data_IF_642424518645
#
_entry.id   IF_642424518645
#
_cell.length_a   1.000
_cell.length_b   1.000
_cell.length_c   1.000
_cell.angle_alpha   90.00
_cell.angle_beta   90.00
_cell.angle_gamma   90.00
#
_symmetry.space_group_name_H-M   'P 1'
#
loop_
_entity.id
_entity.type
_entity.pdbx_description
1 polymer ?
#
# COMPACT_ATOMS: atom_id res chain seq x y z
N UNK A 1 55.63 35.72 8.40
CA UNK A 1 54.98 35.23 6.97
C UNK A 1 54.38 34.04 8.28
N UNK A 2 53.11 34.52 8.55
CA UNK A 2 52.40 33.21 9.37
C UNK A 2 51.06 32.48 8.25
N UNK A 3 51.36 31.43 8.12
CA UNK A 3 50.49 30.15 7.41
C UNK A 3 49.49 29.93 8.03
N UNK A 4 47.87 30.36 7.81
CA UNK A 4 46.50 30.27 7.89
C UNK A 4 46.68 28.89 7.77
N UNK A 5 46.67 27.84 8.26
CA UNK A 5 46.31 26.63 8.28
C UNK A 5 44.32 26.67 8.42
N UNK A 6 43.52 26.76 7.06
CA UNK A 6 41.80 26.44 7.32
C UNK A 6 41.69 25.15 7.30
N UNK A 7 41.44 24.48 8.50
CA UNK A 7 40.48 23.87 9.09
C UNK A 7 39.05 23.52 8.91
N UNK A 8 38.96 22.97 7.17
CA UNK A 8 37.41 22.46 7.49
C UNK A 8 37.11 21.46 7.72
N UNK A 9 35.81 21.75 8.68
CA UNK A 9 35.15 20.71 9.59
C UNK A 9 33.57 20.23 8.46
N UNK A 10 33.66 19.40 7.58
CA UNK A 10 33.27 18.70 7.17
C UNK A 10 31.84 18.27 8.26
N UNK A 11 30.75 18.81 8.30
CA UNK A 11 29.94 18.37 9.23
C UNK A 11 29.36 17.44 8.89
N UNK A 12 29.10 16.00 8.55
CA UNK A 12 28.26 14.90 8.58
C UNK A 12 27.03 14.83 9.13
N UNK A 13 25.78 15.63 8.52
CA UNK A 13 24.86 15.25 9.06
C UNK A 13 24.18 14.17 8.33
N UNK A 14 24.61 13.02 9.70
CA UNK A 14 24.18 11.45 9.33
C UNK A 14 22.40 11.99 9.73
N UNK A 15 21.94 12.26 8.60
CA UNK A 15 20.00 11.78 8.95
C UNK A 15 19.74 10.41 8.93
N UNK A 16 19.52 10.60 10.77
CA UNK A 16 19.16 8.89 11.18
C UNK A 16 17.61 9.38 10.31
N UNK A 17 17.26 8.39 9.75
CA UNK A 17 15.88 8.01 9.23
C UNK A 17 15.61 7.04 10.41
N UNK A 18 14.47 7.69 11.76
CA UNK A 18 13.88 7.49 12.53
C UNK A 18 12.63 6.42 11.70
N UNK A 19 12.81 4.80 11.27
CA UNK A 19 11.57 4.40 11.26
C UNK A 19 10.84 4.66 12.49
N UNK A 20 9.90 5.11 12.68
CA UNK A 20 9.07 5.67 13.69
C UNK A 20 8.17 3.81 14.01
N UNK A 21 8.95 2.92 14.94
CA UNK A 21 7.96 2.19 14.96
C UNK A 21 6.24 1.90 15.13
N UNK A 22 5.68 1.25 14.82
CA UNK A 22 4.02 1.52 14.31
C UNK A 22 3.98 0.88 15.90
N UNK A 23 3.32 2.03 16.93
CA UNK A 23 2.85 1.93 18.08
C UNK A 23 1.97 0.48 18.17
N UNK A 24 3.32 -0.38 19.13
CA UNK A 24 2.39 -1.60 19.32
C UNK A 24 1.34 -1.40 20.63
N UNK A 25 -0.03 -1.19 19.96
CA UNK A 25 -1.24 -0.85 20.67
C UNK A 25 -1.68 -1.91 22.09
N UNK A 26 -0.59 -2.99 22.28
CA UNK A 26 -0.62 -4.28 23.04
C UNK A 26 -1.78 -4.97 23.11
N UNK A 27 -2.04 -5.01 21.49
CA UNK A 27 -3.19 -5.99 21.53
C UNK A 27 -2.42 -7.25 20.55
N UNK A 28 -2.47 -8.52 21.08
CA UNK A 28 -1.50 -9.35 20.52
C UNK A 28 -2.38 -9.72 19.13
N UNK A 29 -1.22 -10.15 18.03
CA UNK A 29 -1.00 -10.48 16.89
C UNK A 29 -1.33 -11.73 16.95
N UNK A 30 -2.59 -12.08 15.47
CA UNK A 30 -2.78 -13.90 15.30
C UNK A 30 -1.95 -14.30 14.63
N UNK A 31 -0.65 -14.11 14.16
CA UNK A 31 0.83 -14.02 14.04
C UNK A 31 1.88 -13.62 14.25
N UNK A 32 2.54 -14.70 14.81
CA UNK A 32 3.98 -13.99 15.64
C UNK A 32 4.89 -13.18 14.84
N UNK A 33 4.73 -13.16 13.24
CA UNK A 33 5.48 -12.75 12.26
C UNK A 33 5.18 -11.65 11.94
N UNK A 34 3.88 -10.99 12.41
CA UNK A 34 3.21 -9.69 11.83
C UNK A 34 2.80 -9.24 12.83
N UNK A 35 2.99 -7.73 12.95
CA UNK A 35 2.11 -6.79 14.05
C UNK A 35 0.68 -6.76 13.65
N UNK A 36 0.05 -6.67 15.16
CA UNK A 36 -1.44 -6.50 14.88
C UNK A 36 -1.81 -5.78 13.88
N UNK A 37 -1.57 -4.39 14.06
CA UNK A 37 -1.66 -3.22 13.05
C UNK A 37 -1.31 -3.73 10.91
N UNK A 38 -0.51 -4.56 10.74
CA UNK A 38 -0.32 -5.22 9.60
C UNK A 38 -1.56 -6.39 9.27
N UNK A 39 -1.50 -6.88 10.53
CA UNK A 39 -2.77 -7.87 10.23
C UNK A 39 -4.10 -7.27 10.08
N UNK A 40 -4.37 -6.74 10.76
CA UNK A 40 -5.42 -5.33 10.82
C UNK A 40 -5.68 -4.80 9.05
N UNK A 41 -4.72 -4.79 8.71
CA UNK A 41 -4.52 -3.95 7.01
C UNK A 41 -4.86 -4.78 6.26
N UNK A 42 -4.09 -6.31 6.33
CA UNK A 42 -4.34 -7.31 5.62
C UNK A 42 -6.37 -7.56 5.65
N UNK A 43 -6.63 -7.54 6.89
CA UNK A 43 -7.91 -8.11 6.52
C UNK A 43 -8.95 -6.97 6.61
N UNK A 44 -8.75 -6.03 6.67
CA UNK A 44 -9.33 -4.71 6.59
C UNK A 44 -9.18 -4.48 4.70
N UNK A 45 -8.33 -4.54 4.12
CA UNK A 45 -7.87 -4.10 3.07
C UNK A 45 -7.31 -2.64 2.79
N UNK A 46 -6.55 -2.57 3.74
CA UNK A 46 -6.26 -1.20 3.91
C UNK A 46 -4.83 -0.94 3.29
N UNK A 47 -4.44 0.29 2.55
CA UNK A 47 -3.08 0.41 1.69
C UNK A 47 -1.95 -0.17 2.96
N UNK A 48 -1.27 -1.08 2.11
CA UNK A 48 0.06 -1.54 2.74
C UNK A 48 0.89 -1.01 1.85
N UNK A 49 1.64 -0.03 2.18
CA UNK A 49 3.34 0.14 1.57
C UNK A 49 2.26 1.33 -0.25
N UNK A 50 2.70 1.77 -0.33
CA UNK A 50 2.96 2.44 -1.81
C UNK A 50 2.54 1.78 -3.24
N UNK A 51 1.72 0.98 -2.94
CA UNK A 51 1.05 0.18 -3.88
C UNK A 51 0.53 1.23 -5.47
N UNK A 52 -0.58 1.88 -5.20
CA UNK A 52 -0.52 2.82 -6.14
C UNK A 52 0.59 3.66 -6.58
N UNK A 53 1.54 3.97 -6.18
CA UNK A 53 2.10 4.87 -6.20
C UNK A 53 2.47 5.32 -8.06
N UNK A 54 3.02 4.13 -8.42
CA UNK A 54 3.73 4.24 -9.42
C UNK A 54 2.63 4.38 -10.46
N UNK A 55 1.27 4.21 -10.32
CA UNK A 55 0.16 4.27 -10.95
C UNK A 55 -0.28 6.07 -11.07
N UNK A 56 -0.04 6.60 -10.18
CA UNK A 56 -0.69 7.77 -9.14
C UNK A 56 0.24 8.95 -9.77
N UNK A 57 1.90 8.99 -9.80
CA UNK A 57 2.75 9.68 -10.51
C UNK A 57 2.78 9.91 -12.21
N UNK A 58 1.88 8.76 -12.57
CA UNK A 58 1.66 8.35 -14.09
C UNK A 58 0.22 9.28 -14.46
N UNK A 59 -0.12 9.75 -13.75
CA UNK A 59 -1.70 10.62 -13.58
C UNK A 59 -2.90 8.98 -13.99
N UNK A 60 -2.55 8.10 -13.23
CA UNK A 60 -3.69 7.38 -12.81
C UNK A 60 -4.02 6.88 -11.51
N UNK A 61 -5.23 8.22 -10.87
CA UNK A 61 -5.56 8.50 -9.68
C UNK A 61 -6.25 6.94 -8.99
N UNK A 62 -6.01 7.01 -7.84
CA UNK A 62 -6.89 6.13 -6.81
C UNK A 62 -8.58 6.30 -7.11
N UNK A 63 -9.52 5.53 -6.93
CA UNK A 63 -10.97 5.60 -7.16
C UNK A 63 -11.37 6.30 -5.90
N UNK A 64 -11.07 6.07 -4.67
CA UNK A 64 -11.16 6.43 -3.24
C UNK A 64 -11.03 7.54 -2.97
N UNK A 65 -9.83 8.32 -3.39
CA UNK A 65 -9.02 9.50 -3.45
C UNK A 65 -10.07 9.96 -4.52
N UNK A 66 -9.92 10.09 -5.87
CA UNK A 66 -11.23 10.64 -6.79
C UNK A 66 -12.66 10.92 -6.24
N UNK A 67 -13.12 10.25 -5.11
CA UNK A 67 -14.54 9.56 -4.69
C UNK A 67 -14.57 11.05 -3.75
N UNK A 68 -13.53 11.21 -2.99
CA UNK A 68 -13.33 11.97 -1.81
C UNK A 68 -13.71 13.74 -2.56
N UNK A 69 -12.98 14.05 -3.55
CA UNK A 69 -13.39 15.29 -4.59
C UNK A 69 -14.56 15.11 -5.27
N UNK A 70 -15.67 14.45 -5.48
CA UNK A 70 -16.49 13.97 -6.58
C UNK A 70 -17.08 15.75 -6.51
N UNK A 71 -17.44 16.34 -5.57
CA UNK A 71 -18.15 17.73 -5.90
C UNK A 71 -17.20 18.51 -6.58
N UNK A 72 -16.03 18.68 -5.83
CA UNK A 72 -14.89 19.89 -6.74
C UNK A 72 -14.47 19.00 -8.25
N UNK A 73 -14.85 17.94 -8.62
CA UNK A 73 -14.62 17.57 -9.66
C UNK A 73 -15.42 17.01 -10.98
N UNK A 74 -16.75 17.93 -10.36
CA UNK A 74 -18.00 18.13 -10.90
C UNK A 74 -18.53 16.80 -11.88
N UNK A 75 -18.16 15.29 -10.73
CA UNK A 75 -18.29 14.39 -11.15
C UNK A 75 -19.79 13.88 -10.89
N UNK A 76 -20.23 13.71 -12.84
CA UNK A 76 -21.82 13.07 -13.10
C UNK A 76 -22.25 12.16 -11.83
N UNK A 77 -23.33 11.27 -11.62
CA UNK A 77 -24.02 10.63 -11.16
C UNK A 77 -23.41 8.98 -11.84
N UNK A 78 -23.32 9.09 -13.28
CA UNK A 78 -22.78 8.08 -14.06
C UNK A 78 -21.39 7.79 -13.50
N UNK A 79 -20.13 8.31 -13.32
CA UNK A 79 -19.28 8.81 -13.32
C UNK A 79 -18.50 8.17 -11.51
N UNK A 80 -19.69 8.82 -10.79
CA UNK A 80 -19.75 8.19 -9.15
C UNK A 80 -20.08 7.04 -9.06
N UNK A 81 -21.50 6.45 -9.65
CA UNK A 81 -21.49 5.17 -9.21
C UNK A 81 -20.13 4.25 -10.20
N UNK A 82 -19.58 4.59 -11.68
CA UNK A 82 -18.67 3.77 -11.82
C UNK A 82 -17.27 3.46 -11.31
N UNK A 83 -16.90 4.67 -10.55
CA UNK A 83 -15.84 4.59 -9.52
C UNK A 83 -15.97 3.93 -8.23
N UNK A 84 -17.37 4.68 -7.59
CA UNK A 84 -17.95 3.30 -6.88
C UNK A 84 -17.55 1.98 -7.48
N UNK A 85 -18.11 1.42 -8.00
CA UNK A 85 -18.12 0.56 -8.25
C UNK A 85 -16.58 -0.53 -8.87
N UNK A 86 -15.68 0.35 -9.24
CA UNK A 86 -14.60 -0.12 -8.87
C UNK A 86 -13.57 0.03 -8.14
N UNK A 87 -13.97 1.18 -6.86
CA UNK A 87 -13.46 1.28 -5.97
C UNK A 87 -14.29 -0.06 -4.38
N UNK A 88 -15.28 -0.42 -4.94
CA UNK A 88 -15.47 -1.73 -4.07
C UNK A 88 -15.12 -3.22 -4.55
N UNK A 89 -15.04 -3.29 -6.38
CA UNK A 89 -14.34 -4.61 -6.77
C UNK A 89 -12.96 -4.16 -5.85
N UNK A 90 -12.46 -3.48 -6.33
CA UNK A 90 -10.49 -3.71 -5.34
C UNK A 90 -10.82 -3.53 -4.24
N UNK A 91 -10.90 -3.06 -3.43
CA UNK A 91 -11.32 -3.25 -1.84
C UNK A 91 -11.90 -5.14 -1.53
N UNK A 92 -12.58 -5.64 -2.29
CA UNK A 92 -12.64 -6.56 -2.42
C UNK A 92 -12.18 -8.03 -2.58
N UNK A 93 -11.15 -7.21 -3.46
CA UNK A 93 -9.71 -8.60 -3.80
C UNK A 93 -8.68 -8.10 -2.94
N UNK A 94 -8.84 -6.83 -2.16
CA UNK A 94 -7.74 -6.48 -1.37
C UNK A 94 -7.80 -7.63 0.29
N UNK A 95 -9.31 -7.38 0.24
CA UNK A 95 -9.68 -8.43 1.59
C UNK A 95 -9.28 -9.69 1.39
N UNK A 96 -9.95 -10.07 0.05
CA UNK A 96 -9.66 -11.58 0.04
C UNK A 96 -8.14 -11.69 0.06
N UNK A 97 -7.28 -11.48 -0.87
CA UNK A 97 -6.02 -11.59 -0.66
C UNK A 97 -5.61 -11.24 0.74
N UNK A 98 -5.99 -10.68 0.97
CA UNK A 98 -5.40 -10.03 2.55
C UNK A 98 -5.21 -11.30 3.76
N UNK A 99 -6.64 -11.82 3.58
CA UNK A 99 -7.50 -13.05 4.51
C UNK A 99 -6.16 -14.30 3.97
N UNK A 100 -5.38 -14.37 2.77
CA UNK A 100 -5.04 -15.02 2.29
C UNK A 100 -3.41 -15.49 2.59
N UNK A 101 -3.39 -14.25 2.91
CA UNK A 101 -1.94 -13.84 3.42
C UNK A 101 -1.86 -14.18 4.79
N UNK A 102 -2.82 -13.73 5.52
CA UNK A 102 -2.53 -14.03 6.78
C UNK A 102 -3.02 -15.59 7.10
N UNK A 103 -3.76 -16.34 6.45
CA UNK A 103 -3.49 -17.73 6.79
C UNK A 103 -2.37 -18.33 6.34
N UNK A 104 -2.07 -18.01 5.32
CA UNK A 104 -0.49 -18.59 4.13
C UNK A 104 0.45 -18.19 5.71
N UNK A 105 1.23 -17.24 6.17
CA UNK A 105 1.70 -17.04 7.58
C UNK A 105 1.17 -17.54 8.98
N UNK A 106 -0.01 -17.75 8.63
CA UNK A 106 -0.67 -18.43 10.51
C UNK A 106 -0.06 -19.99 10.21
N UNK A 107 0.46 -20.13 8.59
CA UNK A 107 0.36 -21.92 8.91
C UNK A 107 1.82 -22.21 9.03
N UNK A 108 2.40 -21.38 7.71
CA UNK A 108 4.33 -21.24 7.86
C UNK A 108 4.66 -21.40 9.40
N UNK A 109 4.35 -20.19 10.63
CA UNK A 109 4.48 -20.10 11.76
C UNK A 109 4.31 -21.06 12.46
N UNK A 110 3.26 -22.19 12.03
CA UNK A 110 2.78 -23.22 13.00
C UNK A 110 3.90 -24.14 12.88
N UNK A 111 4.27 -23.98 10.70
CA UNK A 111 5.30 -25.20 10.83
C UNK A 111 6.66 -25.18 11.09
N UNK A 112 7.04 -23.79 11.36
CA UNK A 112 8.57 -23.18 12.24
C UNK A 112 8.40 -23.68 13.92
N UNK A 113 7.87 -23.16 14.48
CA UNK A 113 7.84 -23.34 15.96
C UNK A 113 6.60 -24.80 16.08
N UNK A 114 6.74 -26.01 15.20
CA UNK A 114 6.29 -27.36 15.55
C UNK A 114 7.61 -28.31 14.99
N UNK A 115 8.81 -27.31 14.14
CA UNK A 115 9.74 -28.47 14.06
C UNK A 115 9.24 -28.91 12.41
N UNK A 116 8.38 -29.09 11.78
CA UNK A 116 7.80 -29.81 10.18
C UNK A 116 7.96 -28.66 9.30
N UNK A 117 8.97 -27.59 9.53
CA UNK A 117 9.27 -26.86 8.30
C UNK A 117 9.93 -27.93 7.40
N UNK A 118 10.00 -27.69 6.16
CA UNK A 118 10.91 -28.68 4.98
C UNK A 118 11.11 -27.41 3.93
N UNK A 119 12.24 -27.83 2.50
CA UNK A 119 12.37 -26.85 1.57
C UNK A 119 11.07 -26.71 1.04
N UNK A 120 10.34 -27.92 0.69
CA UNK A 120 8.90 -28.01 -0.16
C UNK A 120 7.49 -27.12 0.60
N UNK A 121 7.89 -27.07 1.62
CA UNK A 121 6.60 -26.66 2.24
C UNK A 121 7.52 -25.07 2.47
N UNK A 122 8.27 -24.74 2.34
CA UNK A 122 9.13 -23.02 2.30
C UNK A 122 8.84 -22.79 1.03
N UNK A 123 9.41 -23.27 -0.04
CA UNK A 123 8.86 -22.51 -1.23
C UNK A 123 7.57 -22.18 -1.72
N UNK A 124 6.51 -23.79 -1.46
CA UNK A 124 5.34 -23.42 -1.59
C UNK A 124 4.70 -21.97 -0.89
N UNK A 125 4.91 -22.45 0.81
CA UNK A 125 4.81 -20.92 1.35
C UNK A 125 5.20 -19.57 1.28
N UNK A 126 6.06 -19.66 0.15
CA UNK A 126 6.85 -18.47 -0.14
C UNK A 126 6.68 -17.96 -1.46
N UNK A 127 6.06 -18.61 -2.49
CA UNK A 127 5.45 -18.51 -3.40
C UNK A 127 4.03 -18.11 -3.62
N UNK A 128 3.14 -18.60 -2.90
CA UNK A 128 2.00 -18.04 -2.17
C UNK A 128 2.06 -17.20 -1.87
N UNK A 129 2.58 -16.63 -1.14
CA UNK A 129 2.88 -14.81 -0.31
C UNK A 129 2.95 -14.31 -1.32
N UNK A 130 3.97 -14.17 -2.09
CA UNK A 130 4.20 -13.71 -3.43
C UNK A 130 3.03 -13.09 -4.35
N UNK A 131 2.38 -14.59 -4.47
CA UNK A 131 1.47 -14.34 -5.61
C UNK A 131 -0.20 -13.64 -5.22
N UNK A 132 0.33 -13.83 -3.32
CA UNK A 132 -0.91 -12.65 -3.44
C UNK A 132 -0.80 -11.05 -3.14
N UNK A 133 0.84 -11.08 -2.67
CA UNK A 133 0.98 -9.66 -2.78
C UNK A 133 0.89 -8.97 -4.09
N UNK A 134 1.43 -10.22 -5.22
CA UNK A 134 1.12 -9.61 -6.63
C UNK A 134 -0.61 -9.09 -7.33
N UNK A 135 -1.48 -10.25 -6.79
CA UNK A 135 -2.83 -10.05 -7.18
C UNK A 135 -3.16 -8.31 -6.20
N UNK A 136 -2.77 -8.23 -5.01
CA UNK A 136 -3.84 -6.93 -3.88
C UNK A 136 -2.98 -5.69 -5.41
N UNK A 137 -1.35 -5.92 -5.52
CA UNK A 137 -1.15 -5.19 -6.20
C UNK A 137 -1.92 -4.68 -7.51
N UNK A 138 -1.92 -6.04 -8.40
CA UNK A 138 -2.53 -5.75 -9.61
C UNK A 138 -3.93 -5.41 -9.52
N UNK A 139 -5.06 -5.85 -8.61
CA UNK A 139 -6.26 -4.85 -8.17
C UNK A 139 -6.07 -3.63 -7.86
N UNK A 140 -4.91 -3.03 -7.28
CA UNK A 140 -5.05 -1.55 -7.31
C UNK A 140 -4.83 -1.49 -8.76
N UNK A 141 -3.36 -1.44 -9.06
CA UNK A 141 -3.12 -0.90 -10.50
C UNK A 141 -4.21 -0.72 -11.62
N UNK A 142 -5.00 -2.25 -11.41
CA UNK A 142 -6.23 -2.04 -12.44
C UNK A 142 -7.30 -1.21 -12.22
N UNK A 143 -7.54 -1.10 -10.87
CA UNK A 143 -8.26 0.17 -10.43
C UNK A 143 -8.26 1.57 -10.73
N UNK A 144 -7.04 1.66 -10.71
CA UNK A 144 -5.97 3.19 -10.54
C UNK A 144 -6.55 3.25 -12.60
N UNK A 145 -6.20 2.22 -13.24
CA UNK A 145 -6.60 2.35 -14.84
C UNK A 145 -7.80 2.64 -15.20
N UNK A 146 -8.81 1.81 -14.76
CA UNK A 146 -9.91 1.97 -14.45
C UNK A 146 -10.81 3.76 -14.17
N UNK A 147 -10.64 3.78 -13.47
CA UNK A 147 -10.46 5.01 -12.56
C UNK A 147 -9.95 6.37 -13.70
N UNK A 148 -9.12 6.05 -14.09
CA UNK A 148 -8.37 6.89 -15.36
C UNK A 148 -9.35 7.32 -16.40
N UNK A 149 -9.83 6.14 -17.12
CA UNK A 149 -10.37 5.83 -17.78
C UNK A 149 -12.17 6.57 -18.09
N UNK A 150 -12.92 6.63 -16.99
CA UNK A 150 -13.85 7.03 -16.51
C UNK A 150 -14.21 8.82 -16.41
N UNK A 151 -12.57 9.52 -16.25
CA UNK A 151 -12.49 11.02 -15.89
C UNK A 151 -11.57 11.63 -17.24
N UNK A 152 -12.40 12.78 -17.62
CA UNK A 152 -11.86 13.78 -18.40
C UNK A 152 -10.55 14.23 -18.40
N UNK A 153 -9.63 14.46 -19.15
CA UNK A 153 -8.60 15.33 -19.23
C UNK A 153 -8.46 16.32 -18.30
N UNK A 154 -9.68 16.93 -18.00
CA UNK A 154 -9.88 18.24 -17.11
C UNK A 154 -9.95 17.94 -15.78
N UNK A 155 -10.97 17.17 -15.44
CA UNK A 155 -11.10 16.25 -14.05
C UNK A 155 -9.45 15.73 -13.42
N UNK A 156 -9.12 15.30 -14.55
CA UNK A 156 -7.19 14.92 -14.36
C UNK A 156 -6.42 15.77 -13.51
N UNK A 157 -6.32 16.75 -13.88
CA UNK A 157 -5.63 17.91 -14.00
C UNK A 157 -6.06 18.54 -12.83
N UNK A 158 -7.28 19.13 -12.71
CA UNK A 158 -8.30 19.27 -11.99
C UNK A 158 -7.65 18.83 -10.45
N UNK A 159 -7.95 17.50 -10.28
CA UNK A 159 -7.71 16.29 -9.24
C UNK A 159 -6.54 16.39 -8.49
N UNK A 160 -5.65 16.54 -9.52
CA UNK A 160 -3.82 16.73 -9.10
C UNK A 160 -3.46 17.65 -8.45
N UNK A 161 -4.23 18.84 -8.89
CA UNK A 161 -3.71 19.91 -8.17
C UNK A 161 -4.78 20.48 -6.73
N UNK A 162 -6.18 19.35 -6.62
CA UNK A 162 -6.24 19.38 -5.66
C UNK A 162 -5.80 18.45 -4.41
N UNK A 163 -5.17 17.40 -4.77
CA UNK A 163 -4.44 16.85 -4.26
C UNK A 163 -3.01 17.50 -3.54
N UNK A 164 -2.05 18.24 -4.27
CA UNK A 164 -0.91 19.29 -4.16
C UNK A 164 -1.61 20.13 -2.96
N UNK A 165 -2.61 20.98 -2.77
CA UNK A 165 -3.77 22.04 -1.72
C UNK A 165 -3.41 21.16 -0.63
N UNK A 166 -3.54 19.86 -0.49
CA UNK A 166 -3.75 19.15 0.82
C UNK A 166 -3.16 18.23 1.69
#
# INVERSE_FOLDING_TARGET
MIRYLLVIACIMKCFTINAQPVADTGKRSLVTTMSYAQVQAYLKGDALNDMARLAEINHFPMPDKVLKFKKELDLNPIQVKKIGDINLRMHKLRVQNGQFIVRNERTLDSLFKTGKIDNGNLIFFGNRYGAYQAEIRIAILQACMSTQQELTPYQITRFEALQKAN
#
